data_IF_003948947334
#
_entry.id   IF_003948947334
#
_cell.length_a   1.000
_cell.length_b   1.000
_cell.length_c   1.000
_cell.angle_alpha   90.00
_cell.angle_beta   90.00
_cell.angle_gamma   90.00
#
_symmetry.space_group_name_H-M   'P 1'
#
loop_
_entity.id
_entity.type
_entity.pdbx_description
1 polymer ?
#
# COMPACT_ATOMS: atom_id res chain seq x y z
N UNK A 1 -7.76 0.76 -0.91
CA UNK A 1 -6.91 0.64 -0.07
C UNK A 1 -7.03 -0.45 0.94
N UNK A 2 -5.53 -0.91 0.94
CA UNK A 2 -5.61 -2.24 2.04
C UNK A 2 -4.64 -2.17 3.32
N UNK A 3 -4.96 -2.24 4.46
CA UNK A 3 -3.85 -2.39 5.70
C UNK A 3 -3.92 -3.51 6.12
N UNK A 4 -2.65 -3.72 6.70
CA UNK A 4 -2.41 -4.96 7.93
C UNK A 4 -1.38 -4.58 9.04
N UNK A 5 -1.40 -5.07 9.69
CA UNK A 5 -1.10 -4.99 11.49
C UNK A 5 -0.39 -5.72 11.84
N UNK A 6 -0.25 -6.67 11.50
CA UNK A 6 0.64 -7.92 12.08
C UNK A 6 2.30 -7.73 12.03
N UNK A 7 2.76 -7.67 13.31
CA UNK A 7 4.58 -7.12 13.07
C UNK A 7 4.60 -5.63 12.22
N UNK A 8 5.44 -5.48 11.68
CA UNK A 8 5.68 -4.36 11.16
C UNK A 8 4.36 -3.85 10.41
N UNK A 9 3.86 -4.57 10.01
CA UNK A 9 2.40 -4.08 9.07
C UNK A 9 2.83 -3.73 7.85
N UNK A 10 1.80 -3.35 6.92
CA UNK A 10 2.08 -3.31 5.39
C UNK A 10 0.56 -2.40 4.62
N UNK A 11 0.78 -1.68 3.86
CA UNK A 11 -0.38 -1.19 3.06
C UNK A 11 -0.09 -1.45 2.11
N UNK A 12 -1.12 -1.72 0.96
CA UNK A 12 -0.84 -1.58 -0.73
C UNK A 12 -2.31 -1.36 -1.12
N UNK A 13 -2.35 -0.77 -2.37
CA UNK A 13 -3.69 -0.60 -3.42
C UNK A 13 -3.80 -1.36 -4.15
N UNK A 14 -5.15 -1.40 -4.77
CA UNK A 14 -5.71 -1.99 -5.92
C UNK A 14 -6.47 -1.65 -6.35
N UNK A 15 -6.68 -1.58 -7.79
CA UNK A 15 -7.78 -1.24 -8.76
C UNK A 15 -8.63 -1.79 -9.16
N UNK A 16 -9.89 -1.89 -9.48
CA UNK A 16 -10.79 -3.10 -9.46
C UNK A 16 -11.66 -1.97 -10.82
N UNK A 17 -11.10 -2.82 -12.00
CA UNK A 17 -12.11 -1.82 -13.42
C UNK A 17 -12.34 -3.04 -14.23
N UNK A 18 -14.18 -3.30 -14.42
CA UNK A 18 -14.81 -3.95 -15.50
C UNK A 18 -13.98 -5.74 -15.55
N UNK A 19 -14.01 -6.04 -14.57
CA UNK A 19 -13.34 -7.32 -13.76
C UNK A 19 -12.12 -7.74 -14.23
N UNK A 20 -10.94 -6.12 -14.30
CA UNK A 20 -9.70 -6.40 -14.33
C UNK A 20 -9.58 -6.21 -13.17
N UNK A 21 -8.39 -6.61 -12.24
CA UNK A 21 -7.35 -5.97 -11.39
C UNK A 21 -5.77 -5.50 -11.23
N UNK A 22 -5.88 -4.60 -10.88
CA UNK A 22 -4.22 -3.84 -10.99
C UNK A 22 -4.12 -3.99 -9.59
N UNK A 23 -2.87 -4.25 -9.13
CA UNK A 23 -2.09 -4.14 -7.43
C UNK A 23 -0.85 -3.58 -7.78
N UNK A 24 -0.60 -2.72 -6.76
CA UNK A 24 0.48 -2.26 -6.51
C UNK A 24 1.01 -1.78 -5.20
N UNK A 25 2.38 -2.81 -4.73
CA UNK A 25 2.48 -2.49 -3.26
C UNK A 25 3.91 -2.41 -3.67
N UNK A 26 4.55 -1.59 -2.37
CA UNK A 26 5.83 -0.84 -2.37
C UNK A 26 6.48 -1.38 -0.76
N UNK A 27 7.46 -1.72 -1.09
CA UNK A 27 8.22 -2.56 0.32
C UNK A 27 9.72 -2.67 0.26
N UNK A 28 10.09 -3.25 1.21
CA UNK A 28 11.63 -3.43 1.06
C UNK A 28 11.95 -4.64 0.86
N UNK A 29 11.56 -5.27 -0.39
CA UNK A 29 11.40 -6.12 -0.64
C UNK A 29 12.77 -6.59 -1.20
N UNK A 30 14.09 -6.49 -1.35
CA UNK A 30 15.43 -6.32 -2.11
C UNK A 30 16.64 -6.49 -0.81
N UNK A 31 17.30 -5.63 -1.07
CA UNK A 31 18.80 -5.34 -0.03
C UNK A 31 18.38 -4.43 1.35
N UNK A 32 18.98 -4.64 1.72
CA UNK A 32 18.56 -4.02 3.08
C UNK A 32 19.79 -3.56 3.78
N UNK A 33 19.59 -2.48 4.35
CA UNK A 33 20.81 -1.87 5.21
C UNK A 33 20.98 -2.89 6.03
N UNK A 34 22.27 -2.49 6.86
CA UNK A 34 22.71 -2.89 8.48
C UNK A 34 21.69 -2.53 9.08
N UNK A 35 21.08 -1.43 8.99
CA UNK A 35 19.35 -1.25 10.13
C UNK A 35 18.65 -1.20 9.29
N UNK A 36 17.77 -1.82 10.60
CA UNK A 36 16.53 -2.57 9.61
C UNK A 36 15.61 -1.23 9.38
N UNK A 37 15.81 0.10 9.18
CA UNK A 37 14.75 0.78 8.32
C UNK A 37 15.10 1.32 7.16
N UNK A 38 15.94 1.12 6.29
CA UNK A 38 16.46 1.47 5.10
C UNK A 38 16.57 0.23 4.22
N UNK A 39 16.29 -0.15 2.68
CA UNK A 39 16.63 -0.63 1.97
C UNK A 39 16.51 -0.20 0.39
N UNK A 40 16.55 -0.90 -0.63
CA UNK A 40 15.82 -0.47 -2.05
C UNK A 40 14.42 -0.65 -1.95
N UNK A 41 13.60 0.10 -2.15
CA UNK A 41 12.08 0.77 -2.70
C UNK A 41 11.99 -0.07 -3.52
N UNK A 42 11.39 -1.39 -3.38
CA UNK A 42 10.65 -2.00 -4.84
C UNK A 42 8.93 -1.70 -4.82
N UNK A 43 8.45 -1.49 -5.70
CA UNK A 43 7.36 -1.44 -6.56
C UNK A 43 7.17 -2.77 -7.22
N UNK A 44 5.90 -3.25 -6.80
CA UNK A 44 5.68 -4.61 -7.39
C UNK A 44 4.26 -4.13 -7.72
N UNK A 45 4.20 -4.71 -8.98
CA UNK A 45 2.52 -4.15 -9.79
C UNK A 45 2.15 -5.89 -10.77
N UNK A 46 1.04 -6.05 -9.57
CA UNK A 46 0.49 -6.92 -10.29
C UNK A 46 -1.36 -7.16 -10.54
N UNK A 47 -1.25 -8.10 -11.72
CA UNK A 47 -2.77 -8.05 -12.58
C UNK A 47 -3.48 -9.17 -12.17
N UNK A 48 -4.59 -9.06 -12.50
CA UNK A 48 -5.99 -9.89 -12.22
C UNK A 48 -5.29 -11.13 -11.41
N UNK A 49 -5.03 -12.32 -11.96
CA UNK A 49 -5.15 -13.68 -10.87
C UNK A 49 -3.46 -13.64 -10.01
N UNK A 50 -2.65 -12.94 -10.37
CA UNK A 50 -1.70 -12.65 -9.12
C UNK A 50 -1.98 -11.74 -8.72
N UNK A 51 -2.69 -10.17 -9.02
CA UNK A 51 -3.28 -9.53 -7.69
C UNK A 51 -4.26 -10.36 -6.92
N UNK A 52 -5.29 -11.60 -7.33
CA UNK A 52 -6.30 -12.29 -6.47
C UNK A 52 -5.10 -12.73 -5.47
N UNK A 53 -4.72 -13.83 -6.04
CA UNK A 53 -3.78 -13.86 -4.92
C UNK A 53 -2.90 -13.64 -3.96
N UNK A 54 -2.31 -12.45 -4.36
CA UNK A 54 -1.43 -11.87 -3.48
C UNK A 54 -2.60 -10.68 -2.18
N UNK A 55 -4.00 -10.43 -2.40
CA UNK A 55 -4.79 -9.97 -1.50
C UNK A 55 -5.54 -10.80 -0.91
N UNK A 56 -5.68 -12.12 -1.43
CA UNK A 56 -6.26 -13.09 -0.77
C UNK A 56 -5.20 -13.53 0.22
N UNK A 57 -3.66 -13.47 0.24
CA UNK A 57 -2.74 -14.22 1.35
C UNK A 57 -2.86 -13.09 2.18
N UNK A 58 -2.31 -11.66 2.11
CA UNK A 58 -2.63 -10.94 2.98
C UNK A 58 -4.01 -10.67 3.81
N UNK A 59 -5.29 -10.72 3.12
CA UNK A 59 -6.63 -10.93 3.80
C UNK A 59 -6.60 -12.29 4.89
N UNK A 60 -6.43 -13.00 3.98
CA UNK A 60 -6.46 -14.42 4.98
C UNK A 60 -5.26 -14.87 5.67
N UNK A 61 -4.26 -14.65 5.91
CA UNK A 61 -3.07 -15.17 6.46
C UNK A 61 -2.24 -13.97 7.08
N UNK A 62 -2.09 -12.93 6.80
CA UNK A 62 -2.11 -11.93 7.05
C UNK A 62 -2.98 -10.71 8.53
N UNK A 63 -4.40 -10.96 8.40
CA UNK A 63 -5.56 -10.33 8.54
C UNK A 63 -5.60 -9.20 8.10
N UNK A 64 -5.11 -8.66 6.52
CA UNK A 64 -5.56 -8.01 6.46
C UNK A 64 -6.94 -6.93 6.20
N UNK A 65 -7.18 -5.74 5.73
CA UNK A 65 -8.49 -5.20 6.03
C UNK A 65 -8.38 -4.40 4.30
N UNK A 66 -9.64 -4.17 3.93
CA UNK A 66 -10.04 -4.08 2.66
C UNK A 66 -10.36 -2.18 2.99
N UNK A 67 -10.73 -1.30 2.34
CA UNK A 67 -11.64 0.11 2.52
C UNK A 67 -11.74 0.60 0.86
N UNK A 68 -12.18 1.15 0.54
CA UNK A 68 -12.70 1.17 -0.68
C UNK A 68 -12.77 2.57 -0.74
N UNK A 69 -12.12 3.35 -1.52
CA UNK A 69 -12.41 4.71 -1.91
C UNK A 69 -13.11 5.01 -2.99
N UNK A 70 -13.93 6.15 -2.65
CA UNK A 70 -14.81 6.59 -3.63
C UNK A 70 -14.36 7.87 -4.84
N UNK A 71 -13.81 8.40 -4.26
CA UNK A 71 -13.42 9.66 -4.66
C UNK A 71 -12.23 9.87 -5.21
N UNK A 72 -11.34 8.97 -5.53
CA UNK A 72 -10.08 8.63 -6.44
C UNK A 72 -10.48 8.30 -7.36
N UNK A 73 -9.87 8.76 -8.65
CA UNK A 73 -10.31 8.06 -10.43
C UNK A 73 -9.32 7.43 -10.37
N UNK A 74 -9.84 5.82 -10.46
CA UNK A 74 -8.85 4.52 -11.08
C UNK A 74 -8.19 4.77 -12.13
N UNK A 75 -8.08 5.71 -13.02
CA UNK A 75 -7.70 5.36 -14.33
C UNK A 75 -5.88 6.46 -13.92
N UNK A 76 -6.51 7.60 -12.95
CA UNK A 76 -5.34 8.29 -12.14
C UNK A 76 -4.55 7.36 -11.26
N UNK A 77 -5.21 6.88 -10.18
CA UNK A 77 -4.06 6.12 -9.49
C UNK A 77 -3.03 5.31 -10.29
N UNK A 78 -3.86 4.31 -10.99
CA UNK A 78 -3.18 3.62 -12.13
C UNK A 78 -1.75 4.50 -12.63
N UNK A 79 -2.09 5.49 -13.55
CA UNK A 79 -0.99 6.13 -14.03
C UNK A 79 -0.19 6.48 -12.96
N UNK A 80 -0.24 7.17 -11.90
CA UNK A 80 0.58 7.23 -10.94
C UNK A 80 1.42 5.92 -10.82
N UNK A 81 0.79 4.91 -10.23
CA UNK A 81 1.86 4.25 -9.99
C UNK A 81 2.48 3.27 -11.17
N UNK A 82 2.01 3.01 -11.87
CA UNK A 82 2.54 2.68 -13.68
C UNK A 82 3.22 3.58 -13.44
N UNK A 83 3.72 4.66 -13.48
CA UNK A 83 4.40 5.51 -14.23
C UNK A 83 5.49 5.03 -13.24
N UNK A 84 5.38 5.48 -12.31
CA UNK A 84 6.67 4.94 -11.08
C UNK A 84 7.17 3.54 -11.73
N UNK A 85 6.65 2.63 -12.08
CA UNK A 85 7.10 1.12 -12.09
C UNK A 85 7.60 1.07 -13.51
N UNK A 86 7.22 2.11 -14.28
CA UNK A 86 8.15 1.85 -16.02
C UNK A 86 8.92 2.75 -15.52
N UNK A 87 9.50 3.42 -14.82
CA UNK A 87 10.99 4.64 -14.51
C UNK A 87 11.21 3.68 -13.56
N UNK A 88 11.35 2.77 -13.11
CA UNK A 88 11.90 1.96 -12.05
C UNK A 88 13.31 1.00 -12.59
N UNK A 89 13.86 0.29 -12.33
CA UNK A 89 15.36 -0.76 -12.89
C UNK A 89 15.05 -2.25 -12.30
N UNK A 90 15.45 -2.93 -13.11
CA UNK A 90 15.14 -4.38 -12.27
C UNK A 90 15.96 -4.35 -11.40
N UNK A 91 15.58 -5.15 -10.37
CA UNK A 91 15.91 -4.60 -8.84
C UNK A 91 17.27 -6.11 -8.95
N UNK A 92 17.83 -5.84 -8.20
CA UNK A 92 19.18 -6.46 -7.56
C UNK A 92 18.44 -7.80 -6.61
N UNK A 93 18.64 -9.03 -7.32
CA UNK A 93 17.87 -9.94 -6.20
C UNK A 93 19.22 -10.71 -4.88
N UNK A 94 18.04 -10.91 -4.13
CA UNK A 94 18.41 -11.25 -2.83
C UNK A 94 18.41 -12.70 -2.81
N UNK A 95 18.84 -13.68 -2.28
CA UNK A 95 18.56 -15.54 -1.95
C UNK A 95 17.11 -15.60 -1.49
N UNK A 96 16.55 -14.21 -0.75
CA UNK A 96 14.95 -14.29 0.04
C UNK A 96 14.14 -13.65 -0.08
N UNK A 97 14.77 -12.95 -2.21
CA UNK A 97 13.38 -12.53 -3.10
C UNK A 97 11.96 -13.24 -3.20
N UNK A 98 11.14 -12.64 -2.93
CA UNK A 98 10.30 -13.83 -3.98
C UNK A 98 9.98 -13.49 -5.01
N UNK A 99 9.24 -14.71 -5.45
CA UNK A 99 9.56 -15.23 -6.83
C UNK A 99 8.47 -13.40 -7.51
N UNK A 100 7.33 -13.56 -7.24
CA UNK A 100 6.68 -11.83 -7.38
C UNK A 100 7.33 -10.67 -7.24
N UNK A 101 8.18 -10.60 -6.88
CA UNK A 101 9.17 -9.48 -6.57
C UNK A 101 10.11 -9.97 -7.84
N UNK A 102 10.80 -10.99 -8.06
CA UNK A 102 12.09 -10.58 -9.05
C UNK A 102 11.18 -11.01 -10.57
N UNK A 103 9.78 -11.22 -10.66
CA UNK A 103 8.89 -11.16 -11.83
C UNK A 103 8.89 -9.60 -12.22
N UNK A 104 7.79 -9.06 -11.61
CA UNK A 104 7.15 -8.12 -11.17
C UNK A 104 7.36 -6.92 -10.53
N UNK A 105 8.55 -6.97 -9.86
CA UNK A 105 8.98 -5.96 -9.13
C UNK A 105 9.93 -4.86 -9.54
N UNK A 106 10.18 -3.22 -9.42
CA UNK A 106 10.97 -2.80 -9.83
C UNK A 106 11.69 -1.68 -8.84
N UNK A 107 13.00 -1.34 -8.55
CA UNK A 107 13.71 -0.58 -8.00
C UNK A 107 13.13 0.60 -7.84
N UNK A 108 12.41 1.49 -7.37
CA UNK A 108 12.28 2.85 -8.03
C UNK A 108 12.68 3.98 -6.78
N UNK A 109 12.64 3.90 -5.87
CA UNK A 109 13.77 4.32 -4.82
C UNK A 109 14.48 3.67 -3.60
N UNK A 110 14.75 4.65 -2.92
CA UNK A 110 15.33 3.96 -1.50
C UNK A 110 14.32 4.00 -0.36
N UNK A 111 13.91 2.80 0.08
CA UNK A 111 13.02 2.37 0.88
C UNK A 111 13.91 2.74 1.98
N UNK A 112 12.45 4.08 2.57
CA UNK A 112 12.83 4.64 4.55
C UNK A 112 11.56 4.52 5.34
N UNK A 113 11.56 3.72 6.21
CA UNK A 113 10.54 3.61 7.25
C UNK A 113 10.16 5.03 7.60
N UNK A 114 10.72 5.57 8.06
CA UNK A 114 10.66 6.96 8.16
C UNK A 114 9.70 8.33 7.16
N UNK A 115 9.80 7.69 5.72
CA UNK A 115 9.31 8.85 5.24
C UNK A 115 9.17 8.21 4.08
N UNK A 116 9.83 6.96 2.90
CA UNK A 116 9.50 6.77 1.62
C UNK A 116 9.51 5.43 1.93
N UNK A 117 7.85 4.56 2.59
CA UNK A 117 7.19 3.82 2.79
C UNK A 117 6.14 3.05 2.00
N UNK A 118 5.60 1.79 2.55
CA UNK A 118 4.14 1.26 1.82
C UNK A 118 2.89 1.93 2.12
N UNK A 119 3.22 2.73 3.28
CA UNK A 119 2.11 3.83 3.41
C UNK A 119 1.70 5.09 2.61
N UNK A 120 3.23 5.87 3.12
CA UNK A 120 3.22 7.03 2.19
C UNK A 120 3.11 6.98 0.72
N UNK A 121 3.84 5.99 -0.13
CA UNK A 121 3.20 5.64 -1.33
C UNK A 121 1.83 5.78 -1.50
N UNK A 122 1.29 4.78 -0.92
CA UNK A 122 -0.29 4.40 -1.11
C UNK A 122 -1.34 5.60 -1.23
N UNK A 123 -1.08 6.23 0.33
CA UNK A 123 -1.51 7.19 0.56
C UNK A 123 -1.60 9.10 -0.77
N UNK A 124 -0.13 8.41 -0.67
CA UNK A 124 -0.10 9.98 -2.16
C UNK A 124 -0.51 9.55 -3.47
N UNK A 125 -0.85 8.03 -3.98
CA UNK A 125 -1.59 7.97 -5.38
C UNK A 125 -2.32 8.03 -4.97
N UNK A 126 -3.39 7.69 -4.04
CA UNK A 126 -4.87 8.08 -3.55
C UNK A 126 -5.16 9.75 -3.79
N UNK A 127 -4.20 10.33 -3.22
CA UNK A 127 -4.26 11.70 -3.00
C UNK A 127 -4.03 12.69 -4.65
N UNK A 128 -3.01 12.12 -5.10
CA UNK A 128 -2.95 12.37 -6.21
C UNK A 128 -4.42 12.00 -7.23
N UNK A 129 -4.94 11.05 -6.59
CA UNK A 129 -6.06 10.85 -8.18
C UNK A 129 -7.03 11.50 -7.72
N UNK A 130 -7.00 12.44 -6.75
CA UNK A 130 -8.24 13.38 -6.04
C UNK A 130 -9.58 12.95 -4.90
N UNK A 131 -8.67 11.66 -4.25
CA UNK A 131 -9.12 11.88 -2.96
C UNK A 131 -9.27 12.79 -1.90
N UNK A 132 -10.22 13.42 -0.92
CA UNK A 132 -10.25 14.07 -0.47
C UNK A 132 -9.94 13.18 1.31
N UNK A 133 -9.90 11.97 1.42
CA UNK A 133 -10.23 10.84 2.66
C UNK A 133 -9.59 11.50 3.38
N UNK A 134 -8.10 11.95 3.13
CA UNK A 134 -7.26 12.35 3.89
C UNK A 134 -7.32 13.57 4.26
N UNK A 135 -7.77 14.94 4.20
CA UNK A 135 -7.67 15.96 4.23
C UNK A 135 -8.35 16.38 5.48
N UNK A 136 -8.63 15.39 6.25
CA UNK A 136 -9.29 16.23 7.41
C UNK A 136 -8.22 15.50 9.08
N UNK A 137 -8.67 16.35 9.64
CA UNK A 137 -7.41 15.85 10.79
C UNK A 137 -8.15 14.53 11.44
N UNK A 138 -7.19 13.60 11.80
CA UNK A 138 -7.44 12.66 13.00
C UNK A 138 -6.81 12.86 14.26
N UNK A 139 -7.70 12.85 15.24
CA UNK A 139 -7.60 12.75 16.92
C UNK A 139 -6.90 11.30 17.56
N UNK A 140 -6.19 11.19 17.89
CA UNK A 140 -5.58 9.96 18.17
C UNK A 140 -6.20 9.50 19.85
N UNK A 141 -7.04 8.48 19.42
CA UNK A 141 -7.64 7.70 20.77
C UNK A 141 -6.98 7.61 21.99
N UNK A 142 -5.73 7.22 21.69
CA UNK A 142 -4.24 7.22 22.86
C UNK A 142 -4.02 8.59 24.04
N UNK A 143 -3.23 9.51 22.56
CA UNK A 143 -3.08 10.50 22.81
C UNK A 143 -3.90 11.89 23.06
N UNK A 144 -4.89 11.64 22.75
CA UNK A 144 -6.42 12.60 22.11
C UNK A 144 -5.97 13.96 21.84
N UNK A 145 -4.45 13.72 20.98
CA UNK A 145 -4.15 15.14 19.83
C UNK A 145 -4.43 15.10 18.76
N UNK A 146 -4.77 16.33 18.07
CA UNK A 146 -5.19 16.47 17.04
C UNK A 146 -4.08 15.71 16.05
N UNK A 147 -4.20 14.67 14.90
CA UNK A 147 -3.01 14.20 14.10
C UNK A 147 -3.33 15.31 12.81
N UNK A 148 -2.32 15.91 12.64
CA UNK A 148 -2.38 16.80 11.02
C UNK A 148 -2.59 15.66 10.05
N UNK A 149 -2.59 15.58 9.51
CA UNK A 149 -2.91 15.10 8.26
C UNK A 149 -2.10 14.32 7.69
N UNK A 150 -0.89 14.58 6.68
CA UNK A 150 -0.38 14.16 5.80
C UNK A 150 0.54 13.43 6.34
N UNK A 151 1.52 14.14 7.32
CA UNK A 151 2.35 13.43 7.88
C UNK A 151 2.64 12.36 9.14
N UNK A 152 0.94 12.26 9.49
CA UNK A 152 0.72 11.07 10.44
C UNK A 152 0.55 9.89 9.63
N UNK A 153 -0.29 10.01 8.42
CA UNK A 153 0.26 8.69 7.70
C UNK A 153 0.86 8.14 7.27
N UNK A 154 2.19 7.83 8.09
CA UNK A 154 3.53 7.20 7.88
C UNK A 154 3.34 5.72 7.91
N UNK A 155 2.66 5.27 9.12
CA UNK A 155 2.57 3.56 9.36
C UNK A 155 0.86 2.76 9.15
N UNK A 156 1.15 1.93 9.37
CA UNK A 156 -0.31 1.07 8.72
C UNK A 156 -1.48 1.19 9.68
N UNK A 157 -1.01 1.00 11.21
CA UNK A 157 -1.87 0.91 12.25
C UNK A 157 -2.62 2.61 12.16
N UNK A 158 -1.76 3.86 12.10
CA UNK A 158 -2.39 4.49 12.43
C UNK A 158 -3.67 5.42 10.93
N UNK A 159 -3.03 4.78 9.80
CA UNK A 159 -4.21 4.81 8.69
C UNK A 159 -5.14 3.71 8.55
N UNK A 160 -5.03 2.39 9.45
CA UNK A 160 -6.11 1.83 9.41
C UNK A 160 -7.01 2.06 10.48
N UNK A 161 -6.76 2.36 11.49
CA UNK A 161 -7.45 3.38 12.46
C UNK A 161 -8.14 4.81 11.70
N UNK A 162 -7.62 5.70 10.96
CA UNK A 162 -8.43 6.52 10.42
C UNK A 162 -9.51 6.07 9.64
N UNK A 163 -9.47 4.82 8.58
CA UNK A 163 -10.10 4.64 7.74
C UNK A 163 -11.26 4.03 8.47
N UNK A 164 -10.74 3.16 9.57
CA UNK A 164 -11.77 2.42 10.12
C UNK A 164 -13.15 3.93 10.39
N UNK A 165 -12.59 4.67 10.81
CA UNK A 165 -13.49 6.01 11.23
C UNK A 165 -14.02 6.57 10.18
N UNK A 166 -13.72 6.56 9.15
CA UNK A 166 -14.23 7.12 8.01
C UNK A 166 -15.20 6.14 7.17
N UNK A 167 -14.49 5.33 7.13
CA UNK A 167 -15.28 4.04 6.08
C UNK A 167 -15.22 2.80 6.57
N UNK A 168 -16.25 2.09 5.64
CA UNK A 168 -17.07 0.96 6.66
C UNK A 168 -15.59 0.16 6.00
N UNK A 169 -15.56 -1.29 7.13
CA UNK A 169 -14.48 -2.43 6.20
C UNK A 169 -15.07 -2.97 4.95
N UNK A 170 -14.65 -3.33 4.20
CA UNK A 170 -14.83 -4.01 3.32
C UNK A 170 -14.26 -5.49 3.34
N UNK A 171 -13.13 -5.88 3.97
CA UNK A 171 -12.65 -7.12 4.33
C UNK A 171 -13.85 -8.56 4.25
N UNK A 172 -14.91 -8.23 4.93
CA UNK A 172 -15.77 -9.33 5.04
C UNK A 172 -16.52 -9.49 3.72
N UNK A 173 -16.92 -8.76 2.57
CA UNK A 173 -17.55 -9.04 1.42
C UNK A 173 -16.40 -9.66 0.66
N UNK A 174 -15.59 -9.84 0.61
CA UNK A 174 -14.25 -9.54 0.05
C UNK A 174 -14.39 -11.32 0.18
N UNK A 175 -14.75 -11.88 1.28
CA UNK A 175 -14.37 -13.50 1.67
C UNK A 175 -15.56 -13.92 0.98
N UNK A 176 -16.39 -13.67 1.00
CA UNK A 176 -17.71 -14.21 0.33
C UNK A 176 -17.89 -14.03 -1.41
N UNK A 177 -17.03 -13.16 -1.70
CA UNK A 177 -16.94 -12.95 -3.48
C UNK A 177 -15.98 -14.27 -4.11
#
# INVERSE_FOLDING_TARGET
IWTETTSAGHVFVSVHENNNIFLYTYGRYGRTDKSTFTGDGILDFFQDEDARKYYRYELYEMGARAFRIDDADPKIIRKFFENLWNGGVTPIQTPNMQDGTKRRGRTIDKYDVTGSNCTTHSVEGLKFAGSKVFEHGYTSTTTQLPIDIEEDFTIPVSLQRYLESKSADFSSILVVG
#
